data_IF_455067911417
#
_entry.id   IF_455067911417
#
_cell.length_a   1.000
_cell.length_b   1.000
_cell.length_c   1.000
_cell.angle_alpha   90.00
_cell.angle_beta   90.00
_cell.angle_gamma   90.00
#
_symmetry.space_group_name_H-M   'P 1'
#
loop_
_entity.id
_entity.type
_entity.pdbx_description
1 polymer ?
#
# COMPACT_ATOMS: atom_id res chain seq x y z
N UNK A 1 -0.44 16.53 18.61
CA UNK A 1 1.17 16.60 17.91
C UNK A 1 0.38 15.66 16.57
N UNK A 2 0.39 16.59 15.19
CA UNK A 2 0.11 15.87 14.27
C UNK A 2 1.22 15.00 13.04
N UNK A 3 1.79 13.67 14.17
CA UNK A 3 2.97 13.41 13.21
C UNK A 3 2.45 13.22 11.98
N UNK A 4 2.44 14.05 10.95
CA UNK A 4 1.55 14.40 9.54
C UNK A 4 2.03 13.84 8.61
N UNK A 5 1.31 12.38 8.04
CA UNK A 5 1.12 12.41 6.54
C UNK A 5 2.67 11.87 5.70
N UNK A 6 3.37 12.87 5.92
CA UNK A 6 4.80 12.44 5.36
C UNK A 6 5.38 11.35 6.01
N UNK A 7 5.63 10.94 7.04
CA UNK A 7 6.28 9.88 7.73
C UNK A 7 5.74 8.40 7.23
N UNK A 8 4.53 8.66 6.87
CA UNK A 8 4.04 7.43 6.70
C UNK A 8 4.38 7.03 4.92
N UNK A 9 4.97 8.09 4.06
CA UNK A 9 4.57 7.95 2.96
C UNK A 9 6.12 7.31 2.79
N UNK A 10 7.33 7.94 3.78
CA UNK A 10 8.48 7.38 3.63
C UNK A 10 8.60 6.21 4.16
N UNK A 11 8.10 5.64 4.94
CA UNK A 11 7.79 4.10 5.48
C UNK A 11 7.10 2.87 4.84
N UNK A 12 6.50 3.58 4.15
CA UNK A 12 5.79 2.72 2.73
C UNK A 12 6.60 2.52 1.77
N UNK A 13 7.66 3.25 1.50
CA UNK A 13 8.58 3.43 0.60
C UNK A 13 9.42 2.39 0.66
N UNK A 14 9.75 2.38 1.62
CA UNK A 14 10.97 0.95 2.33
C UNK A 14 10.29 -0.63 2.09
N UNK A 15 9.12 -0.96 1.75
CA UNK A 15 8.15 -1.66 1.60
C UNK A 15 8.67 -2.47 0.31
N UNK A 16 8.98 -1.70 -0.15
CA UNK A 16 9.43 -1.94 -1.85
C UNK A 16 10.38 -3.07 -2.27
N UNK A 17 9.89 -3.99 -2.65
CA UNK A 17 11.00 -5.31 -2.58
C UNK A 17 10.41 -6.21 -1.60
N UNK A 18 9.67 -5.75 -0.54
CA UNK A 18 9.34 -6.47 0.46
C UNK A 18 8.53 -7.60 0.10
N UNK A 19 7.71 -8.72 0.70
CA UNK A 19 6.30 -9.56 0.79
C UNK A 19 5.38 -8.72 0.88
N UNK A 20 4.36 -9.47 -0.06
CA UNK A 20 3.09 -8.78 0.13
C UNK A 20 2.90 -8.47 1.95
N UNK A 21 3.10 -9.96 2.59
CA UNK A 21 2.63 -10.17 4.15
C UNK A 21 3.34 -8.73 4.87
N UNK A 22 4.68 -8.61 5.04
CA UNK A 22 5.36 -7.70 5.27
C UNK A 22 4.82 -6.39 5.31
N UNK A 23 4.47 -5.86 3.84
CA UNK A 23 3.83 -4.74 3.60
C UNK A 23 2.74 -4.51 4.24
N UNK A 24 1.60 -5.40 3.70
CA UNK A 24 0.01 -5.41 4.83
C UNK A 24 0.42 -4.95 6.39
N UNK A 25 1.41 -5.95 6.89
CA UNK A 25 1.52 -5.98 8.17
C UNK A 25 2.41 -4.64 9.25
N UNK A 26 3.24 -4.10 7.80
CA UNK A 26 3.47 -2.62 8.43
C UNK A 26 2.71 -1.82 7.98
N UNK A 27 1.26 -1.59 7.08
CA UNK A 27 0.34 -0.49 6.85
C UNK A 27 -0.66 -0.84 8.18
N UNK A 28 -1.25 -2.01 8.23
CA UNK A 28 -1.81 -2.21 9.79
C UNK A 28 -1.12 -2.24 10.76
N UNK A 29 0.13 -1.68 11.33
CA UNK A 29 0.68 -1.33 12.14
C UNK A 29 0.84 0.10 12.16
N UNK A 30 1.20 1.21 11.26
CA UNK A 30 0.62 2.23 10.99
C UNK A 30 -0.92 2.82 11.03
N UNK A 31 -2.03 1.74 11.32
CA UNK A 31 -2.93 2.34 11.45
C UNK A 31 -3.84 2.03 10.19
N UNK A 32 -3.52 1.79 9.03
CA UNK A 32 -3.98 2.28 8.28
C UNK A 32 -5.02 0.18 7.84
N UNK A 33 -6.38 0.15 7.89
CA UNK A 33 -6.99 -0.97 7.97
C UNK A 33 -7.59 -1.26 6.43
N UNK A 34 -7.61 -0.48 5.75
CA UNK A 34 -8.15 -0.74 4.56
C UNK A 34 -7.21 -0.73 3.26
N UNK A 35 -6.79 -1.64 3.07
CA UNK A 35 -5.83 -2.82 2.37
C UNK A 35 -6.15 -3.33 1.25
N UNK A 36 -5.57 -2.58 0.00
CA UNK A 36 -5.81 -3.47 -1.45
C UNK A 36 -4.93 -3.98 -2.11
N UNK A 37 -4.95 -5.63 -1.73
CA UNK A 37 -3.18 -5.88 -2.92
C UNK A 37 -3.89 -6.48 -3.81
N UNK A 38 -3.00 -6.22 -5.11
CA UNK A 38 -3.08 -6.14 -6.26
C UNK A 38 -1.69 -6.70 -7.35
N UNK A 39 -2.34 -7.34 -8.53
CA UNK A 39 -0.91 -7.32 -8.98
C UNK A 39 -0.87 -6.62 -9.73
N UNK A 40 0.66 -6.30 -10.38
CA UNK A 40 0.96 -5.70 -11.40
C UNK A 40 0.16 -5.92 -12.83
N UNK A 41 -0.58 -4.93 -13.63
CA UNK A 41 -1.20 -4.76 -14.67
C UNK A 41 -2.44 -5.38 -14.28
N UNK A 42 -2.74 -5.79 -12.95
CA UNK A 42 -4.40 -5.62 -12.35
C UNK A 42 -4.89 -4.28 -12.71
N UNK A 43 -5.82 -4.04 -14.24
CA UNK A 43 -6.70 -3.14 -13.78
C UNK A 43 -7.53 -3.12 -12.75
N UNK A 44 -7.78 -1.97 -11.97
CA UNK A 44 -8.31 -1.72 -11.37
C UNK A 44 -9.67 -1.36 -11.24
N UNK A 45 -9.80 -2.89 -11.07
CA UNK A 45 -11.36 -3.42 -11.10
C UNK A 45 -12.22 -2.69 -10.31
N UNK A 46 -13.24 -1.90 -11.39
CA UNK A 46 -14.20 -1.41 -10.18
C UNK A 46 -13.79 0.06 -9.38
N UNK A 47 -13.03 0.84 -10.07
CA UNK A 47 -12.24 1.88 -9.21
C UNK A 47 -13.48 2.96 -8.95
N UNK A 48 -14.36 2.38 -7.80
CA UNK A 48 -15.11 2.57 -6.84
C UNK A 48 -13.37 3.55 -5.93
N UNK A 49 -13.33 4.66 -6.12
CA UNK A 49 -12.31 5.21 -5.29
C UNK A 49 -12.94 5.49 -3.98
N UNK A 50 -12.32 4.22 -2.73
CA UNK A 50 -13.04 4.34 -2.01
C UNK A 50 -11.60 5.15 -1.17
N UNK A 51 -12.13 6.47 -0.43
CA UNK A 51 -11.37 7.67 0.36
C UNK A 51 -11.09 6.64 1.15
N UNK A 52 -9.34 6.53 1.41
CA UNK A 52 -9.13 5.73 2.75
C UNK A 52 -8.46 4.28 2.37
N UNK A 53 -8.47 3.75 1.30
CA UNK A 53 -7.84 2.65 0.92
C UNK A 53 -6.43 2.93 0.69
N UNK A 54 -5.53 2.20 1.07
CA UNK A 54 -4.18 2.17 0.41
C UNK A 54 -4.08 0.58 -0.37
N UNK A 55 -3.26 0.70 -1.06
CA UNK A 55 -3.06 0.31 -2.81
C UNK A 55 -1.89 -0.66 -2.34
N UNK A 56 -1.37 -2.07 -2.46
CA UNK A 56 -0.14 -2.14 -2.48
C UNK A 56 -0.27 -3.26 -4.10
N UNK A 57 1.10 -2.98 -4.74
CA UNK A 57 1.04 -3.25 -6.19
C UNK A 57 1.72 -4.43 -6.17
N UNK A 58 2.01 -5.72 -6.21
CA UNK A 58 2.67 -6.30 -6.40
C UNK A 58 3.30 -7.02 -7.61
N UNK A 59 4.78 -7.28 -7.73
CA UNK A 59 5.44 -8.04 -9.33
C UNK A 59 5.09 -9.12 -9.53
N UNK A 60 5.35 -9.84 -10.53
CA UNK A 60 5.12 -11.37 -11.02
C UNK A 60 5.73 -11.96 -9.49
N UNK A 61 6.85 -11.83 -8.66
CA UNK A 61 7.33 -12.62 -7.64
C UNK A 61 6.93 -12.15 -6.13
N UNK A 62 5.58 -11.85 -6.27
CA UNK A 62 4.73 -11.41 -5.20
C UNK A 62 5.50 -10.21 -4.21
N UNK A 63 6.52 -9.80 -4.71
CA UNK A 63 6.82 -8.49 -4.13
C UNK A 63 6.18 -7.20 -4.01
N UNK A 64 6.40 -6.03 -3.19
CA UNK A 64 5.69 -4.87 -3.77
C UNK A 64 6.89 -4.06 -4.71
N UNK A 65 6.22 -4.12 -5.80
CA UNK A 65 6.80 -3.20 -6.51
C UNK A 65 6.97 -1.30 -7.00
N UNK A 66 5.54 -0.90 -6.39
CA UNK A 66 5.88 0.10 -6.50
C UNK A 66 5.37 0.36 -4.54
N UNK A 67 6.02 1.71 -3.67
CA UNK A 67 5.20 2.25 -2.67
C UNK A 67 4.16 2.15 -2.48
N UNK A 68 3.10 1.73 -1.79
CA UNK A 68 2.12 1.49 -1.32
C UNK A 68 1.14 2.94 -1.24
N UNK A 69 0.23 3.53 -1.67
CA UNK A 69 -0.48 4.40 -2.15
C UNK A 69 -1.69 4.69 -1.55
N UNK A 70 -2.21 5.36 -0.99
CA UNK A 70 -3.67 5.79 -0.34
C UNK A 70 -3.89 6.46 -1.34
N UNK A 71 -5.15 6.22 -1.46
CA UNK A 71 -6.12 6.71 -2.53
C UNK A 71 -7.41 7.72 -1.34
N UNK A 72 -7.00 8.89 -1.85
CA UNK A 72 -7.75 10.10 -0.97
C UNK A 72 -9.16 10.66 -2.47
#
# INVERSE_FOLDING_TARGET
MSAGCSDLRKRWNDLVGKSEKEAVETIKRDGEQNIEVVDDGTPAADATIKSGVVRVILDENKKVKYPPLRQN
#
